data_IF_570756394228
#
_entry.id   IF_570756394228
#
_cell.length_a   1.000
_cell.length_b   1.000
_cell.length_c   1.000
_cell.angle_alpha   90.00
_cell.angle_beta   90.00
_cell.angle_gamma   90.00
#
_symmetry.space_group_name_H-M   'P 1'
#
loop_
_entity.id
_entity.type
_entity.pdbx_description
1 polymer ?
#
# COMPACT_ATOMS: atom_id res chain seq x y z
N UNK A 1 -10.41 1.17 4.72
CA UNK A 1 -10.07 1.47 3.40
C UNK A 1 -9.27 0.39 2.54
N UNK A 2 -8.37 -0.06 2.98
CA UNK A 2 -7.22 -1.18 2.22
C UNK A 2 -7.88 -2.37 1.83
N UNK A 3 -9.49 -2.82 2.13
CA UNK A 3 -9.79 -3.93 2.14
C UNK A 3 -10.79 -3.69 0.61
N UNK A 4 -11.67 -2.65 0.49
CA UNK A 4 -12.24 -2.18 -0.17
C UNK A 4 -11.50 -1.80 -1.74
N UNK A 5 -10.11 -1.25 -1.81
CA UNK A 5 -9.65 -1.14 -2.56
C UNK A 5 -8.94 -2.70 -3.29
N UNK A 6 -8.67 -3.56 -2.22
CA UNK A 6 -7.85 -4.66 -2.75
C UNK A 6 -9.43 -5.39 -3.43
N UNK A 7 -10.38 -5.69 -2.69
CA UNK A 7 -11.54 -5.81 -3.50
C UNK A 7 -11.63 -5.59 -5.16
N UNK A 8 -11.79 -4.08 -5.38
CA UNK A 8 -11.71 -3.25 -6.43
C UNK A 8 -11.05 -3.80 -7.32
N UNK A 9 -9.30 -3.96 -7.33
CA UNK A 9 -8.44 -4.45 -8.09
C UNK A 9 -8.47 -5.90 -8.63
N UNK A 10 -9.11 -6.72 -7.20
CA UNK A 10 -9.16 -8.11 -7.76
C UNK A 10 -10.90 -8.48 -8.66
N UNK A 11 -11.42 -7.35 -8.72
CA UNK A 11 -12.64 -7.33 -10.14
C UNK A 11 -11.90 -6.93 -11.34
N UNK A 12 -11.16 -6.39 -11.16
CA UNK A 12 -10.39 -5.60 -12.35
C UNK A 12 -9.28 -6.61 -13.38
N UNK A 13 -8.94 -7.76 -12.54
CA UNK A 13 -8.32 -8.92 -12.96
C UNK A 13 -6.88 -8.22 -12.11
N UNK A 14 -6.57 -7.69 -11.45
CA UNK A 14 -5.23 -7.35 -11.04
C UNK A 14 -4.89 -8.80 -10.11
N UNK A 15 -3.90 -9.05 -9.78
CA UNK A 15 -3.13 -10.11 -8.60
C UNK A 15 -3.06 -8.85 -7.43
N UNK A 16 -3.65 -9.19 -6.49
CA UNK A 16 -3.31 -8.35 -5.26
C UNK A 16 -2.93 -9.07 -4.06
N UNK A 17 -1.69 -8.16 -3.69
CA UNK A 17 -1.24 -8.81 -2.11
C UNK A 17 -1.33 -7.75 -1.51
N UNK A 18 -0.96 -8.02 -0.01
CA UNK A 18 -1.30 -7.15 1.14
C UNK A 18 -0.52 -7.40 2.26
N UNK A 19 -0.60 -6.86 2.88
CA UNK A 19 0.28 -6.72 3.90
C UNK A 19 -0.16 -5.86 5.43
N UNK A 20 -0.27 -7.00 6.52
CA UNK A 20 -1.11 -5.84 7.66
C UNK A 20 0.03 -7.00 9.06
N UNK A 21 -0.59 -5.96 9.65
CA UNK A 21 0.16 -6.29 11.05
C UNK A 21 -0.45 -7.31 11.74
N UNK A 22 -1.89 -7.32 11.52
CA UNK A 22 -3.00 -8.53 11.84
C UNK A 22 -3.04 -9.59 11.30
N UNK A 23 -2.98 -10.32 11.63
CA UNK A 23 -2.78 -11.65 10.87
C UNK A 23 -4.00 -12.68 10.27
N UNK A 24 -4.66 -12.45 11.27
CA UNK A 24 -6.13 -12.97 11.19
C UNK A 24 -6.77 -12.16 9.78
N UNK A 25 -6.34 -10.96 9.99
CA UNK A 25 -7.24 -10.28 8.71
C UNK A 25 -6.83 -10.77 7.32
N UNK A 26 -5.17 -11.17 7.26
CA UNK A 26 -4.36 -11.41 6.12
C UNK A 26 -5.21 -12.82 5.57
N UNK A 27 -5.11 -13.37 6.75
CA UNK A 27 -5.81 -15.26 6.67
C UNK A 27 -7.35 -15.47 6.00
N UNK A 28 -8.23 -14.08 6.23
CA UNK A 28 -9.22 -13.81 6.58
C UNK A 28 -9.90 -13.32 5.21
N UNK A 29 -8.71 -12.67 4.48
CA UNK A 29 -8.57 -11.61 3.22
C UNK A 29 -8.17 -13.01 2.09
N UNK A 30 -7.74 -13.70 2.50
CA UNK A 30 -7.34 -14.46 1.79
C UNK A 30 -8.05 -15.79 1.20
N UNK A 31 -8.70 -16.22 2.44
CA UNK A 31 -9.71 -17.44 2.14
C UNK A 31 -10.74 -16.93 1.57
N UNK A 32 -11.39 -15.60 1.75
CA UNK A 32 -12.82 -15.06 0.90
C UNK A 32 -12.21 -14.31 -0.56
N UNK A 33 -11.01 -14.23 -0.79
CA UNK A 33 -10.74 -14.24 -2.28
C UNK A 33 -10.63 -12.59 -2.31
N UNK A 34 -10.16 -11.98 -1.64
CA UNK A 34 -9.79 -10.66 -1.36
C UNK A 34 -8.31 -10.24 -1.86
N UNK A 35 -7.92 -11.22 -1.24
CA UNK A 35 -6.17 -10.94 -1.68
C UNK A 35 -5.86 -12.39 -2.47
N UNK A 36 -4.59 -12.41 -3.64
CA UNK A 36 -4.04 -13.86 -3.69
C UNK A 36 -3.02 -13.96 -2.72
N UNK A 37 -2.69 -13.40 -1.51
CA UNK A 37 -0.85 -13.74 -1.30
C UNK A 37 -0.90 -12.63 -0.19
N UNK A 38 -0.62 -12.91 1.04
CA UNK A 38 -0.10 -11.88 2.01
C UNK A 38 0.30 -12.00 3.17
N UNK A 39 0.87 -10.98 3.91
CA UNK A 39 1.75 -11.40 5.03
C UNK A 39 1.64 -10.69 6.14
N UNK A 40 2.00 -10.76 7.54
CA UNK A 40 1.70 -10.18 8.74
C UNK A 40 3.25 -9.54 8.89
N UNK A 41 4.01 -10.22 8.23
CA UNK A 41 5.80 -10.28 8.66
C UNK A 41 6.37 -9.19 7.52
N UNK A 42 7.65 -9.46 7.17
CA UNK A 42 8.57 -8.52 6.52
C UNK A 42 7.56 -8.90 4.88
N UNK A 43 7.93 -7.88 4.71
CA UNK A 43 7.16 -7.39 3.19
C UNK A 43 7.79 -7.24 1.83
N UNK A 44 9.20 -7.44 2.50
CA UNK A 44 10.51 -7.15 0.82
C UNK A 44 9.88 -8.05 -0.20
N UNK A 45 9.56 -9.34 -0.11
CA UNK A 45 9.54 -10.07 -1.02
C UNK A 45 7.91 -10.25 -2.08
N UNK A 46 7.67 -9.18 -1.13
CA UNK A 46 6.05 -9.03 -1.92
C UNK A 46 6.53 -7.37 -2.51
N UNK A 47 7.08 -6.54 -1.82
CA UNK A 47 7.48 -4.81 -2.42
C UNK A 47 8.07 -5.56 -3.67
N UNK A 48 8.66 -6.28 -4.17
CA UNK A 48 9.66 -6.33 -4.92
C UNK A 48 9.43 -6.78 -6.46
N UNK A 49 7.98 -7.54 -6.31
CA UNK A 49 6.95 -7.45 -7.53
C UNK A 49 6.09 -6.86 -7.77
N UNK A 50 5.72 -5.83 -6.86
CA UNK A 50 5.06 -5.07 -7.07
C UNK A 50 4.69 -3.50 -7.99
N UNK A 51 4.10 -3.57 -9.10
CA UNK A 51 3.86 -2.18 -9.81
C UNK A 51 3.39 -0.91 -9.07
N UNK A 52 1.94 -1.47 -8.29
CA UNK A 52 1.70 -0.33 -7.68
C UNK A 52 1.59 -0.68 -6.16
N UNK A 53 1.77 0.20 -5.44
CA UNK A 53 1.84 0.25 -3.86
C UNK A 53 0.88 0.93 -3.13
N UNK A 54 -0.42 0.64 -2.73
CA UNK A 54 -1.53 1.40 -2.03
C UNK A 54 -0.97 1.40 -0.40
N UNK A 55 -0.88 2.40 0.24
CA UNK A 55 -0.87 2.96 1.73
C UNK A 55 -1.79 2.99 1.99
N UNK A 56 -2.56 2.30 3.06
CA UNK A 56 -3.63 2.44 3.87
C UNK A 56 -3.20 2.58 5.44
N UNK A 57 -2.47 3.55 6.21
CA UNK A 57 -2.13 3.72 7.23
C UNK A 57 -2.20 5.09 7.30
N UNK A 58 -2.00 5.58 8.46
CA UNK A 58 -1.84 7.11 9.62
C UNK A 58 -0.64 7.45 8.94
N UNK A 59 -0.82 8.98 8.90
CA UNK A 59 0.19 9.66 8.45
C UNK A 59 1.24 9.66 8.89
N UNK A 60 1.65 9.05 10.41
CA UNK A 60 2.90 9.28 10.76
C UNK A 60 3.70 7.71 10.82
N UNK A 61 2.56 6.27 10.42
CA UNK A 61 3.01 4.98 10.31
C UNK A 61 2.99 5.32 8.52
N UNK A 62 2.78 6.09 8.01
CA UNK A 62 2.90 5.95 6.35
C UNK A 62 4.60 6.65 6.30
N UNK A 63 4.68 7.21 7.10
CA UNK A 63 5.94 8.15 7.05
C UNK A 63 7.14 6.95 7.06
N UNK A 64 7.11 6.51 8.57
CA UNK A 64 7.79 5.52 9.18
C UNK A 64 7.89 4.04 7.77
N UNK A 65 6.92 3.42 7.81
CA UNK A 65 6.73 2.55 6.48
C UNK A 65 7.22 2.45 5.12
N UNK A 66 7.59 3.82 4.71
CA UNK A 66 7.92 4.32 3.61
C UNK A 66 9.69 4.16 3.87
N UNK A 67 9.93 4.79 5.37
CA UNK A 67 11.58 4.97 5.87
C UNK A 67 12.31 3.34 5.59
N UNK A 68 11.61 2.45 6.37
CA UNK A 68 11.85 1.45 6.45
C UNK A 68 11.39 0.50 5.13
N UNK A 69 11.14 0.65 4.10
CA UNK A 69 10.79 -0.39 3.00
C UNK A 69 11.11 0.06 1.56
N UNK A 70 11.27 1.51 1.28
CA UNK A 70 11.64 2.05 0.20
C UNK A 70 12.25 1.52 -0.76
N UNK A 71 13.82 0.99 -0.16
CA UNK A 71 14.17 0.55 -0.53
C UNK A 71 14.56 -0.56 -1.47
N UNK A 72 13.25 -1.49 -1.23
CA UNK A 72 12.79 -2.51 -1.96
C UNK A 72 11.69 -2.52 -3.09
N UNK A 73 11.42 -0.91 -2.94
CA UNK A 73 10.45 -0.58 -4.35
C UNK A 73 11.17 -0.56 -5.68
N UNK A 74 11.00 -1.82 -6.74
CA UNK A 74 11.91 -1.16 -8.21
C UNK A 74 11.45 -0.17 -8.55
N UNK A 75 12.28 0.37 -9.24
CA UNK A 75 12.00 1.63 -10.06
C UNK A 75 11.04 0.73 -10.79
N UNK A 76 10.02 1.79 -11.56
CA UNK A 76 8.58 2.06 -12.10
C UNK A 76 7.44 1.87 -10.79
N UNK A 77 7.74 1.71 -9.62
CA UNK A 77 7.02 1.27 -8.87
C UNK A 77 6.22 2.35 -8.42
N UNK A 78 4.85 2.69 -8.98
CA UNK A 78 4.33 3.46 -8.09
C UNK A 78 3.45 3.45 -6.91
N UNK A 79 3.79 4.50 -6.30
CA UNK A 79 3.24 4.48 -4.51
C UNK A 79 2.40 5.45 -4.55
N UNK A 80 1.14 4.79 -3.80
CA UNK A 80 0.01 6.04 -3.45
C UNK A 80 -0.51 5.83 -2.45
N UNK A 81 -1.77 6.37 -1.57
CA UNK A 81 -1.90 6.32 -0.36
C UNK A 81 -3.52 6.85 -0.54
N UNK A 82 -4.23 6.53 0.61
CA UNK A 82 -5.77 6.78 0.36
C UNK A 82 -5.96 7.80 1.92
N UNK A 83 -4.88 8.42 2.44
CA UNK A 83 -4.56 8.85 3.46
C UNK A 83 -5.54 10.44 3.47
N UNK A 84 -6.07 10.75 4.27
CA UNK A 84 -6.95 12.10 3.87
C UNK A 84 -6.32 13.42 4.29
N UNK A 85 -5.24 13.41 4.88
CA UNK A 85 -4.44 14.73 5.33
C UNK A 85 -3.00 14.57 4.49
N UNK A 86 -2.37 14.92 3.58
CA UNK A 86 -2.27 15.60 2.45
C UNK A 86 -0.58 15.99 2.63
N UNK A 87 -0.87 16.71 3.48
CA UNK A 87 0.45 17.82 4.04
C UNK A 87 1.16 17.37 4.77
N UNK A 88 1.17 16.64 5.97
CA UNK A 88 1.92 15.70 6.75
C UNK A 88 2.60 14.68 6.00
N UNK A 89 2.36 14.04 4.46
CA UNK A 89 3.00 12.83 3.79
C UNK A 89 3.46 13.02 2.65
N UNK A 90 3.21 13.94 2.23
CA UNK A 90 3.94 14.11 0.75
C UNK A 90 5.28 14.23 0.79
N UNK A 91 5.95 15.84 1.47
CA UNK A 91 7.11 16.16 1.32
C UNK A 91 8.19 14.71 2.26
N UNK A 92 7.69 14.25 3.44
CA UNK A 92 8.55 13.07 3.72
C UNK A 92 8.75 12.07 3.03
N UNK A 93 7.43 11.73 2.23
CA UNK A 93 7.10 10.32 1.50
C UNK A 93 7.94 10.61 0.11
N UNK A 94 8.12 11.59 -0.31
CA UNK A 94 8.90 12.16 -1.84
C UNK A 94 10.56 12.17 -1.21
N UNK A 95 10.43 12.67 -0.01
CA UNK A 95 11.99 12.98 0.26
C UNK A 95 12.51 11.18 0.30
N UNK A 96 11.87 9.94 0.68
CA UNK A 96 12.46 9.13 1.29
C UNK A 96 12.43 8.35 -0.66
N UNK A 97 11.66 8.00 -1.26
CA UNK A 97 11.76 7.64 -2.34
C UNK A 97 13.19 7.20 -3.09
N UNK A 98 13.80 6.16 -3.61
CA UNK A 98 14.42 5.78 -4.21
C UNK A 98 13.90 6.24 -5.89
N UNK A 99 15.11 6.66 -6.44
CA UNK A 99 14.56 7.10 -8.14
C UNK A 99 13.93 6.07 -8.84
N UNK A 100 13.39 6.25 -9.83
CA UNK A 100 12.48 5.54 -10.19
C UNK A 100 10.94 5.51 -9.75
N UNK A 101 10.61 5.64 -8.80
CA UNK A 101 9.78 5.62 -7.80
C UNK A 101 8.96 6.26 -7.43
N UNK A 102 7.50 6.77 -8.16
CA UNK A 102 6.67 7.50 -7.94
C UNK A 102 6.15 7.65 -6.94
N UNK A 103 5.51 8.69 -6.53
CA UNK A 103 4.45 9.00 -5.34
C UNK A 103 3.11 10.13 -5.65
N UNK A 104 2.09 9.14 -5.85
CA UNK A 104 0.84 10.22 -6.25
C UNK A 104 0.39 10.19 -4.73
N UNK A 105 0.07 11.04 -4.24
CA UNK A 105 -1.00 11.30 -3.01
C UNK A 105 -2.51 11.20 -3.45
N UNK A 106 -3.09 10.57 -2.82
CA UNK A 106 -4.62 10.23 -3.56
C UNK A 106 -5.57 10.98 -1.97
N UNK A 107 -6.81 11.44 -2.54
CA UNK A 107 -7.70 11.32 -1.39
C UNK A 107 -8.94 10.84 -2.00
N UNK A 108 -9.17 9.32 -1.97
CA UNK A 108 -10.91 8.76 -2.29
C UNK A 108 -11.91 9.36 -2.02
N UNK A 109 -12.99 10.02 -3.09
CA UNK A 109 -13.77 10.73 -2.15
C UNK A 109 -15.26 9.66 -2.55
N UNK A 110 -15.31 8.85 -1.88
CA UNK A 110 -15.82 7.31 -1.98
C UNK A 110 -16.93 7.50 -1.17
N UNK A 111 -17.63 8.44 -0.78
CA UNK A 111 -19.02 8.36 0.27
C UNK A 111 -18.39 9.30 1.32
N UNK A 112 -18.22 8.65 2.61
CA UNK A 112 -18.32 9.84 4.05
C UNK A 112 -16.96 9.42 4.49
N UNK A 113 -16.52 9.96 5.15
CA UNK A 113 -15.53 9.55 6.00
C UNK A 113 -15.35 9.12 7.38
#
# INVERSE_FOLDING_TARGET
MGGTYAMCLKRLGCRVTAVDIDEKAICWAKEHGVIDEGTAGAPEALLSGADVVVLGLYPGAMVEWVRAYAAHLRPGTLLTDVCGVKGAVVGPVQALLPPGVEFIACHPMAGRE
#
